data_IF_847199972399
#
_entry.id   IF_847199972399
#
_cell.length_a   1.000
_cell.length_b   1.000
_cell.length_c   1.000
_cell.angle_alpha   90.00
_cell.angle_beta   90.00
_cell.angle_gamma   90.00
#
_symmetry.space_group_name_H-M   'P 1'
#
loop_
_entity.id
_entity.type
_entity.pdbx_description
1 polymer ?
#
# COMPACT_ATOMS: atom_id res chain seq x y z
N UNK A 1 18.13 -12.98 49.09
CA UNK A 1 17.51 -11.68 48.52
C UNK A 1 18.18 -10.84 48.54
N UNK A 2 18.09 -10.28 46.93
CA UNK A 2 16.83 -10.02 46.06
C UNK A 2 17.43 -10.31 44.85
N UNK A 3 16.33 -11.85 44.27
CA UNK A 3 16.55 -11.78 42.71
C UNK A 3 15.54 -10.62 41.96
N UNK A 4 15.86 -10.46 40.93
CA UNK A 4 15.37 -9.12 40.33
C UNK A 4 16.09 -7.71 39.58
N UNK A 5 17.23 -8.30 38.93
CA UNK A 5 17.64 -6.84 38.00
C UNK A 5 18.01 -7.94 36.52
N UNK A 6 17.39 -9.01 36.59
CA UNK A 6 17.47 -9.45 35.12
C UNK A 6 15.81 -8.84 34.14
N UNK A 7 15.02 -8.15 35.03
CA UNK A 7 13.83 -7.81 34.25
C UNK A 7 13.15 -6.45 33.76
N UNK A 8 14.47 -6.01 34.00
CA UNK A 8 14.24 -4.57 33.25
C UNK A 8 14.62 -3.87 32.17
N UNK A 9 15.75 -4.40 31.36
CA UNK A 9 16.14 -4.26 30.22
C UNK A 9 15.38 -5.20 28.96
N UNK A 10 14.15 -5.90 29.43
CA UNK A 10 13.76 -6.67 28.05
C UNK A 10 12.71 -6.07 27.42
N UNK A 11 12.23 -4.66 27.31
CA UNK A 11 11.09 -4.09 27.24
C UNK A 11 11.55 -2.92 26.29
N UNK A 12 12.25 -2.78 25.56
CA UNK A 12 12.26 -1.62 24.29
C UNK A 12 12.60 -2.44 23.16
N UNK A 13 11.75 -3.57 23.11
CA UNK A 13 11.51 -4.06 21.88
C UNK A 13 10.54 -3.13 21.00
N UNK A 14 11.29 -2.16 20.04
CA UNK A 14 10.30 -1.35 19.30
C UNK A 14 10.00 -2.25 18.39
N UNK A 15 9.04 -2.56 18.08
CA UNK A 15 8.20 -3.50 17.66
C UNK A 15 8.28 -2.37 15.94
N UNK A 16 9.84 -3.27 15.49
CA UNK A 16 10.16 -2.39 13.80
C UNK A 16 9.44 -2.97 12.77
N UNK A 17 8.04 -2.45 12.73
CA UNK A 17 7.04 -2.46 11.81
C UNK A 17 8.16 -2.49 10.61
N UNK A 18 7.68 -2.73 9.25
CA UNK A 18 8.23 -2.51 8.14
C UNK A 18 7.97 -0.90 7.75
N UNK A 19 9.25 -0.46 7.48
CA UNK A 19 9.27 1.26 7.65
C UNK A 19 8.96 1.10 6.01
N UNK A 20 7.82 1.23 5.72
CA UNK A 20 7.88 1.30 4.08
C UNK A 20 7.49 2.93 3.94
N UNK A 21 8.12 3.86 3.37
CA UNK A 21 8.36 5.01 3.14
C UNK A 21 8.20 4.97 1.80
N UNK A 22 7.14 5.83 1.67
CA UNK A 22 6.91 6.33 0.04
C UNK A 22 6.35 7.74 0.45
N UNK A 23 6.99 8.85 -0.59
CA UNK A 23 7.19 10.03 -0.26
C UNK A 23 6.92 11.12 0.44
N UNK A 24 7.40 10.16 1.73
CA UNK A 24 7.68 10.69 3.13
C UNK A 24 6.37 10.08 4.07
N UNK A 25 5.73 9.16 3.80
CA UNK A 25 4.88 8.29 4.23
C UNK A 25 4.94 7.28 4.70
N UNK A 26 5.42 7.25 6.15
CA UNK A 26 5.66 6.22 6.71
C UNK A 26 4.80 5.23 7.28
N UNK A 27 4.36 4.14 7.04
CA UNK A 27 3.91 2.89 7.42
C UNK A 27 4.83 2.53 9.04
N UNK A 28 3.71 2.71 10.09
CA UNK A 28 3.62 2.82 11.73
C UNK A 28 4.44 3.95 12.56
N UNK A 29 4.35 5.20 11.57
CA UNK A 29 4.78 6.61 11.79
C UNK A 29 3.68 7.46 11.96
N UNK A 30 3.42 8.76 13.01
CA UNK A 30 2.09 9.28 13.11
C UNK A 30 2.47 10.45 11.84
N UNK A 31 1.40 10.84 11.12
CA UNK A 31 1.07 11.87 10.04
C UNK A 31 1.45 12.79 10.88
N UNK A 32 2.03 13.98 10.10
CA UNK A 32 2.08 15.26 10.98
C UNK A 32 1.00 16.36 10.64
N UNK A 33 1.18 17.08 11.49
CA UNK A 33 -0.25 17.51 11.60
C UNK A 33 -0.47 18.87 10.33
N UNK A 34 0.71 19.26 9.77
CA UNK A 34 0.54 19.70 8.59
C UNK A 34 0.88 19.17 7.65
N UNK A 35 0.97 17.38 7.62
CA UNK A 35 1.23 16.77 6.11
C UNK A 35 -0.50 16.52 5.63
N UNK A 36 -0.46 16.69 4.06
CA UNK A 36 -2.03 16.30 3.65
C UNK A 36 -2.10 14.51 4.00
N UNK A 37 -3.34 14.15 4.24
CA UNK A 37 -3.42 12.83 3.76
C UNK A 37 -3.84 12.33 2.62
N UNK A 38 -3.40 12.69 1.56
CA UNK A 38 -3.28 12.56 0.36
C UNK A 38 -2.30 13.65 -0.76
N UNK A 39 -1.63 12.76 -1.40
CA UNK A 39 -0.83 13.66 -2.44
C UNK A 39 -0.80 12.74 -4.21
N UNK A 40 -0.15 13.39 -4.72
CA UNK A 40 -0.31 12.86 -6.08
C UNK A 40 0.96 11.94 -6.05
N UNK A 41 1.27 11.03 -7.09
CA UNK A 41 2.49 10.20 -7.33
C UNK A 41 1.64 9.39 -8.64
N UNK A 42 2.99 9.30 -9.11
CA UNK A 42 3.55 8.05 -10.20
C UNK A 42 4.19 6.60 -9.93
N UNK A 43 3.66 5.65 -10.26
CA UNK A 43 3.95 4.27 -10.97
C UNK A 43 4.01 3.43 -11.88
N UNK A 44 5.05 3.24 -12.33
CA UNK A 44 5.18 2.47 -13.95
C UNK A 44 4.68 3.14 -15.09
N UNK A 45 4.59 4.75 -15.05
CA UNK A 45 4.41 5.72 -15.89
C UNK A 45 2.94 6.02 -15.51
N UNK A 46 1.71 5.37 -14.67
CA UNK A 46 0.89 5.70 -14.05
C UNK A 46 0.64 6.73 -13.07
N UNK A 47 0.06 7.99 -12.94
CA UNK A 47 -0.14 8.72 -11.93
C UNK A 47 -1.69 8.95 -11.53
N UNK A 48 -1.26 8.60 -10.02
CA UNK A 48 -2.90 8.09 -9.36
C UNK A 48 -2.38 9.26 -8.14
N UNK A 49 -3.87 8.98 -7.04
CA UNK A 49 -3.83 9.85 -6.04
C UNK A 49 -3.50 8.71 -4.91
N UNK A 50 -2.54 9.04 -3.97
CA UNK A 50 -2.07 7.72 -2.70
C UNK A 50 -2.72 8.86 -1.64
N UNK A 51 -3.81 7.79 -0.76
CA UNK A 51 -4.13 8.11 0.32
C UNK A 51 -3.64 7.55 1.69
N UNK A 52 -3.33 8.09 2.81
CA UNK A 52 -3.32 7.29 3.55
C UNK A 52 -4.06 6.88 4.73
N UNK A 53 -3.90 5.46 5.22
CA UNK A 53 -5.40 5.40 6.27
C UNK A 53 -4.29 5.49 7.51
N UNK A 54 -5.02 5.88 8.58
CA UNK A 54 -4.71 6.18 9.58
C UNK A 54 -5.14 5.96 10.78
N UNK A 55 -4.61 5.74 12.72
CA UNK A 55 -5.49 5.28 13.36
C UNK A 55 -6.10 6.52 14.31
N UNK A 56 -6.71 6.45 15.06
CA UNK A 56 -7.43 7.29 16.22
C UNK A 56 -6.27 8.25 16.66
N UNK A 57 -5.02 7.89 16.54
CA UNK A 57 -3.95 8.69 17.32
C UNK A 57 -2.77 8.57 16.10
N UNK A 58 -3.48 8.83 15.20
CA UNK A 58 -2.51 9.69 13.66
C UNK A 58 -1.29 8.41 13.25
N UNK A 59 -1.42 7.43 13.39
CA UNK A 59 -0.56 6.45 13.18
C UNK A 59 -1.14 6.24 11.96
N UNK A 60 0.28 5.70 10.69
CA UNK A 60 -0.18 5.77 9.30
C UNK A 60 -0.43 4.26 9.38
N UNK A 61 -1.49 3.24 9.23
CA UNK A 61 -1.22 1.58 8.84
C UNK A 61 -1.59 1.51 7.43
N UNK A 62 -1.90 2.37 6.78
CA UNK A 62 -1.56 1.78 5.26
C UNK A 62 -1.73 3.32 4.07
N UNK A 63 -1.17 2.62 3.15
CA UNK A 63 -1.33 3.39 1.72
C UNK A 63 -2.61 2.94 0.51
N UNK A 64 -3.52 3.73 -0.09
CA UNK A 64 -4.06 3.55 -0.62
C UNK A 64 -3.85 3.87 -2.07
N UNK A 65 -3.24 3.64 -3.28
CA UNK A 65 -3.55 4.58 -4.54
C UNK A 65 -4.75 3.86 -5.61
N UNK A 66 -4.73 5.00 -6.44
CA UNK A 66 -5.94 5.05 -7.16
C UNK A 66 -5.47 6.09 -8.76
N UNK A 67 -5.58 5.35 -9.72
CA UNK A 67 -4.96 6.15 -11.22
C UNK A 67 -5.94 7.36 -11.37
N UNK A 68 -5.38 8.23 -11.77
CA UNK A 68 -6.36 9.67 -11.77
C UNK A 68 -5.77 10.29 -12.99
N UNK A 69 -6.43 10.83 -14.04
CA UNK A 69 -5.88 11.70 -14.90
C UNK A 69 -6.64 13.05 -14.80
N UNK A 70 -6.06 14.38 -14.42
CA UNK A 70 -6.71 15.72 -14.32
C UNK A 70 -7.53 15.96 -12.90
N UNK A 71 -7.44 14.89 -12.45
CA UNK A 71 -8.81 14.52 -11.29
C UNK A 71 -10.06 13.92 -11.16
N UNK A 72 -9.83 13.17 -12.29
CA UNK A 72 -10.72 11.85 -12.91
C UNK A 72 -10.23 10.70 -12.58
N UNK A 73 -10.73 9.37 -11.31
CA UNK A 73 -10.08 8.41 -12.06
C UNK A 73 -10.18 7.39 -13.17
N UNK A 74 -8.85 7.24 -13.07
CA UNK A 74 -8.33 6.67 -15.01
C UNK A 74 -8.59 4.97 -14.51
N UNK A 75 -9.15 4.59 -15.68
CA UNK A 75 -8.60 3.23 -15.53
C UNK A 75 -7.32 2.78 -16.67
N UNK A 76 -6.75 1.96 -16.50
CA UNK A 76 -5.54 1.38 -17.01
C UNK A 76 -5.99 -0.06 -18.29
N UNK A 77 -5.23 -0.04 -19.05
CA UNK A 77 -4.80 -1.39 -19.93
C UNK A 77 -4.12 -2.26 -19.21
N UNK A 78 -4.14 -3.48 -19.62
CA UNK A 78 -4.05 -4.57 -19.19
C UNK A 78 -2.59 -4.46 -19.35
N UNK A 79 -1.50 -4.09 -20.10
CA UNK A 79 -0.29 -3.61 -19.77
C UNK A 79 0.06 -2.94 -18.86
N UNK A 80 -0.65 -1.99 -18.69
CA UNK A 80 0.10 -0.86 -17.55
C UNK A 80 -0.69 -1.49 -16.65
N UNK A 81 -1.53 -2.45 -16.47
CA UNK A 81 -1.82 -3.14 -14.99
C UNK A 81 -0.04 -3.89 -15.00
N UNK A 82 0.09 -4.66 -15.65
CA UNK A 82 1.60 -5.43 -15.55
C UNK A 82 2.75 -4.80 -15.14
N UNK A 83 3.09 -3.37 -15.90
CA UNK A 83 3.88 -2.13 -15.75
C UNK A 83 3.76 -1.84 -14.32
N UNK A 84 2.49 -1.73 -13.59
CA UNK A 84 2.36 -1.00 -12.43
C UNK A 84 2.92 -2.05 -11.64
N UNK A 85 2.22 -3.45 -11.75
CA UNK A 85 2.48 -4.37 -10.64
C UNK A 85 3.90 -4.94 -10.86
N UNK A 86 4.95 -4.97 -11.63
CA UNK A 86 6.00 -4.78 -11.72
C UNK A 86 6.85 -3.67 -10.92
N UNK A 87 6.16 -2.35 -10.96
CA UNK A 87 6.75 -1.59 -10.85
C UNK A 87 6.90 -1.67 -8.79
N UNK A 88 5.74 -2.04 -8.17
CA UNK A 88 5.67 -2.06 -7.01
C UNK A 88 6.51 -3.30 -6.41
N UNK A 89 6.77 -4.75 -7.44
CA UNK A 89 8.02 -5.74 -7.08
C UNK A 89 8.89 -5.46 -7.25
N UNK A 90 9.52 -3.94 -8.00
CA UNK A 90 11.00 -3.53 -7.66
C UNK A 90 11.13 -2.44 -6.64
N UNK A 91 9.81 -1.36 -6.38
CA UNK A 91 10.12 -0.26 -5.59
C UNK A 91 10.12 -1.20 -4.18
N UNK A 92 9.22 -2.02 -3.76
CA UNK A 92 8.91 -2.51 -2.69
C UNK A 92 9.69 -4.47 -2.00
N UNK A 93 10.24 -4.43 -3.22
CA UNK A 93 11.46 -5.65 -3.19
C UNK A 93 10.16 -6.96 -2.95
N UNK A 94 8.91 -6.63 -3.11
CA UNK A 94 7.49 -7.57 -2.87
C UNK A 94 7.42 -8.80 -3.96
N UNK A 95 7.00 -9.87 -4.06
CA UNK A 95 6.60 -10.77 -5.01
C UNK A 95 5.31 -11.40 -5.22
N UNK A 96 4.29 -9.64 -5.67
CA UNK A 96 2.88 -10.01 -5.91
C UNK A 96 2.38 -10.77 -6.68
N UNK A 97 1.91 -12.08 -6.18
CA UNK A 97 1.21 -13.27 -6.97
C UNK A 97 0.03 -12.91 -7.00
N UNK A 98 -0.26 -13.37 -8.68
CA UNK A 98 -2.14 -13.68 -8.86
C UNK A 98 -3.03 -14.16 -8.18
N UNK A 99 -3.86 -13.90 -7.73
CA UNK A 99 -4.52 -14.70 -6.96
C UNK A 99 -5.71 -15.58 -7.51
N UNK A 100 -6.55 -15.00 -8.32
CA UNK A 100 -7.72 -15.11 -9.28
C UNK A 100 -7.03 -15.75 -10.83
N UNK A 101 -8.23 -16.26 -11.24
CA UNK A 101 -8.27 -16.52 -12.56
C UNK A 101 -9.49 -15.74 -13.16
N UNK A 102 -9.29 -15.12 -14.79
CA UNK A 102 -10.31 -14.49 -15.17
C UNK A 102 -10.06 -13.15 -15.17
N UNK A 103 -10.65 -12.04 -15.44
CA UNK A 103 -10.76 -10.60 -16.00
C UNK A 103 -10.73 -9.76 -14.95
N UNK A 104 -11.17 -9.84 -14.48
CA UNK A 104 -11.18 -9.49 -12.50
C UNK A 104 -9.90 -9.96 -11.92
N UNK A 105 -8.87 -9.19 -11.00
CA UNK A 105 -8.13 -10.38 -9.76
C UNK A 105 -7.89 -9.58 -8.76
N UNK A 106 -6.70 -10.12 -8.27
CA UNK A 106 -6.21 -9.47 -7.25
C UNK A 106 -5.08 -10.24 -7.34
N UNK A 107 -4.22 -9.45 -6.81
CA UNK A 107 -2.27 -9.72 -6.78
C UNK A 107 -1.98 -9.75 -5.41
N UNK A 108 -1.78 -10.26 -4.78
CA UNK A 108 -0.97 -10.55 -3.27
C UNK A 108 0.62 -10.38 -2.92
N UNK A 109 0.81 -10.03 -1.86
CA UNK A 109 1.98 -10.35 -1.52
C UNK A 109 2.41 -9.63 -0.32
N UNK A 110 3.55 -10.04 0.85
CA UNK A 110 4.06 -9.50 1.56
C UNK A 110 5.69 -9.09 2.00
N UNK A 111 5.37 -8.35 2.61
CA UNK A 111 7.09 -7.83 2.68
C UNK A 111 7.12 -7.19 3.88
N UNK A 112 8.00 -7.39 4.88
CA UNK A 112 8.54 -7.12 5.84
C UNK A 112 7.36 -6.52 7.07
N UNK A 113 6.48 -7.84 6.90
CA UNK A 113 5.26 -7.45 7.38
C UNK A 113 3.90 -6.84 7.43
N UNK A 114 4.30 -5.67 6.45
CA UNK A 114 3.18 -5.45 5.59
C UNK A 114 2.38 -5.99 4.56
N UNK A 115 1.31 -6.19 4.18
CA UNK A 115 0.54 -6.68 2.83
C UNK A 115 -0.11 -5.74 1.84
N UNK A 116 0.91 -6.70 0.72
CA UNK A 116 0.52 -5.70 -0.46
C UNK A 116 -1.18 -6.00 -1.03
N UNK A 117 -2.38 -5.45 -2.33
CA UNK A 117 -3.25 -6.27 -2.69
C UNK A 117 -3.32 -5.11 -3.25
N UNK A 118 -3.43 -6.14 -4.90
CA UNK A 118 -3.36 -4.78 -6.02
C UNK A 118 -4.93 -5.40 -5.96
N UNK A 119 -6.10 -4.47 -6.42
CA UNK A 119 -7.43 -5.43 -6.95
C UNK A 119 -7.19 -3.99 -8.20
N UNK A 120 -8.00 -5.71 -9.21
CA UNK A 120 -8.02 -4.94 -10.11
C UNK A 120 -9.34 -5.67 -11.01
N UNK A 121 -10.18 -4.36 -11.46
CA UNK A 121 -11.74 -4.73 -11.88
C UNK A 121 -11.78 -4.48 -13.09
N UNK A 122 -11.61 -5.59 -14.34
CA UNK A 122 -12.37 -5.37 -15.46
C UNK A 122 -14.04 -4.01 -16.16
N UNK A 123 -13.84 -3.24 -17.04
CA UNK A 123 -15.00 -2.66 -17.11
C UNK A 123 -14.89 -2.57 -18.84
N UNK A 124 -15.66 -3.38 -19.61
CA UNK A 124 -16.02 -3.36 -21.00
C UNK A 124 -16.04 -1.47 -21.28
N UNK A 125 -15.40 -1.37 -22.50
CA UNK A 125 -16.27 -0.77 -23.26
C UNK A 125 -16.18 -0.79 -24.86
N UNK A 126 -17.06 0.27 -25.85
CA UNK A 126 -16.86 -0.25 -27.06
C UNK A 126 -15.54 0.10 -27.93
N UNK A 127 -15.02 0.66 -27.16
CA UNK A 127 -13.76 0.97 -27.85
C UNK A 127 -12.39 -0.30 -27.25
N UNK A 128 -12.68 -0.82 -26.39
CA UNK A 128 -12.02 -2.04 -25.59
C UNK A 128 -11.98 -2.39 -24.29
N UNK A 129 -11.33 -2.87 -23.88
CA UNK A 129 -11.16 -3.26 -22.03
C UNK A 129 -10.32 -2.60 -21.49
N UNK A 130 -10.67 -2.00 -19.81
CA UNK A 130 -10.17 -1.23 -19.33
C UNK A 130 -10.27 -1.72 -17.81
N UNK A 131 -9.65 -1.76 -17.16
CA UNK A 131 -9.11 -1.99 -15.51
C UNK A 131 -9.44 -0.84 -14.69
N UNK A 132 -9.96 -0.91 -13.99
CA UNK A 132 -10.04 -0.25 -12.22
C UNK A 132 -9.25 -0.26 -11.28
N UNK A 133 -8.01 -0.01 -11.11
CA UNK A 133 -7.05 -0.75 -10.09
C UNK A 133 -7.04 0.47 -8.59
N UNK A 134 -7.30 -0.62 -7.82
CA UNK A 134 -6.91 0.02 -6.73
C UNK A 134 -5.98 -0.98 -5.95
N UNK A 135 -4.69 -0.05 -5.48
CA UNK A 135 -3.54 -0.49 -4.60
C UNK A 135 -3.54 -0.41 -2.87
N UNK A 136 -3.77 -1.06 -2.35
CA UNK A 136 -3.49 -1.19 -0.66
C UNK A 136 -1.95 -1.98 -0.44
N UNK A 137 -1.31 -1.07 0.70
CA UNK A 137 -0.25 -1.76 1.17
C UNK A 137 -0.99 -1.35 2.98
N UNK A 138 -0.77 -2.12 3.59
CA UNK A 138 -1.20 -2.25 5.13
C UNK A 138 -0.56 -3.09 6.13
N UNK A 139 -0.30 -2.11 7.35
CA UNK A 139 0.05 -3.19 8.20
C UNK A 139 -0.97 -4.00 9.31
N UNK A 140 -1.62 -5.02 8.98
CA UNK A 140 -2.80 -5.55 9.98
C UNK A 140 -2.62 -5.36 11.25
N UNK A 141 -1.37 -5.03 11.90
CA UNK A 141 -0.85 -5.13 13.28
C UNK A 141 -1.10 -3.88 13.80
N UNK A 142 -1.43 -2.88 12.88
CA UNK A 142 -1.65 -1.17 13.20
C UNK A 142 -2.69 -0.87 13.12
N UNK A 143 -4.09 -1.65 12.31
CA UNK A 143 -5.14 -1.27 12.58
C UNK A 143 -5.92 -2.38 11.42
N UNK A 144 -7.37 -2.47 12.03
CA UNK A 144 -7.95 -3.23 10.84
C UNK A 144 -8.68 -2.98 9.66
N UNK A 145 -8.53 -3.62 9.39
CA UNK A 145 -9.24 -3.49 7.86
C UNK A 145 -10.92 -3.29 7.97
#
# INVERSE_FOLDING_TARGET
MKRSLFFLLLLVTSTSFAQINLKGYVIGKPLSSDQHASTKISFGGVYGNLVTSRTNSGVVYGLTFNPEKGGTPKLMTQAEVQKFVSSLNHYFHVDLKRVSQGKDGVFKGSESGCQFVVNYTHKQFRNGLYYYIEMLIHNPKLGAL
#
